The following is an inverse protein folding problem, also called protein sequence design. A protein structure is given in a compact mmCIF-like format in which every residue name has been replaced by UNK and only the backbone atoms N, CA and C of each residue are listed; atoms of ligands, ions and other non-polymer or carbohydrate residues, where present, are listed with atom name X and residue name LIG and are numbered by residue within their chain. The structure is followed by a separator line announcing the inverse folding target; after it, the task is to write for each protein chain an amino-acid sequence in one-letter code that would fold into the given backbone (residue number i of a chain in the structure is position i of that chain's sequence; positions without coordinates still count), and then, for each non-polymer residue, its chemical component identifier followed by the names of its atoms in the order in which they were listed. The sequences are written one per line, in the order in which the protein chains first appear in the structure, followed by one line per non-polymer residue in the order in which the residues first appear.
data_IF_819386734818
#
_entry.id   IF_819386734818
#
_cell.length_a   1.000
_cell.length_b   1.000
_cell.length_c   1.000
_cell.angle_alpha   90.00
_cell.angle_beta   90.00
_cell.angle_gamma   90.00
#
_symmetry.space_group_name_H-M   'P 1'
#
loop_
_entity.id
_entity.type
_entity.pdbx_description
1 polymer ?
#
# COMPACT_ATOMS: atom_id res chain seq x y z
N UNK A 1 -11.06 -18.45 22.40
CA UNK A 1 -11.00 -17.13 21.81
C UNK A 1 -11.70 -17.16 20.37
N UNK A 2 -12.73 -16.37 20.15
CA UNK A 2 -13.49 -16.61 18.94
C UNK A 2 -12.73 -16.45 17.68
N UNK A 3 -13.31 -17.29 16.71
CA UNK A 3 -12.83 -17.36 15.27
C UNK A 3 -13.62 -16.66 14.04
N UNK A 4 -13.31 -15.04 13.57
CA UNK A 4 -14.10 -14.13 13.27
C UNK A 4 -14.52 -14.88 12.32
N UNK A 5 -15.47 -14.92 10.89
CA UNK A 5 -15.56 -15.54 10.10
C UNK A 5 -16.08 -14.51 8.94
N UNK A 6 -16.16 -13.17 9.38
CA UNK A 6 -16.34 -11.96 8.21
C UNK A 6 -14.88 -11.79 8.34
N UNK A 7 -14.37 -11.36 7.47
CA UNK A 7 -12.73 -11.12 7.06
C UNK A 7 -13.39 -9.28 5.91
N UNK A 8 -13.55 -8.72 6.27
CA UNK A 8 -13.46 -7.44 5.22
C UNK A 8 -12.06 -7.20 5.00
N UNK A 9 -12.04 -7.07 3.57
CA UNK A 9 -10.83 -6.72 2.57
C UNK A 9 -11.08 -5.54 2.16
N UNK A 10 -12.05 -4.61 2.42
CA UNK A 10 -12.52 -3.18 2.08
C UNK A 10 -13.08 -2.41 3.02
N UNK A 11 -13.67 -1.21 2.89
CA UNK A 11 -14.01 -0.49 4.36
C UNK A 11 -15.47 -0.72 4.13
N UNK A 12 -15.92 -1.23 5.53
CA UNK A 12 -16.80 -1.34 5.99
C UNK A 12 -18.32 -0.72 5.89
N UNK A 13 -18.24 0.31 6.15
CA UNK A 13 -19.01 1.54 6.08
C UNK A 13 -18.18 2.75 5.47
N UNK A 14 -18.83 3.32 4.39
CA UNK A 14 -18.41 4.52 3.85
C UNK A 14 -19.61 5.27 3.93
N UNK A 15 -19.64 6.79 4.02
CA UNK A 15 -20.89 7.37 3.58
C UNK A 15 -20.45 8.84 3.41
N UNK A 16 -19.90 9.19 2.17
CA UNK A 16 -19.35 10.74 1.84
C UNK A 16 -20.12 11.97 2.24
N UNK A 17 -21.33 12.04 2.96
CA UNK A 17 -21.94 13.08 3.48
C UNK A 17 -21.40 13.43 5.18
N UNK A 18 -20.88 12.07 5.22
CA UNK A 18 -20.18 11.89 7.00
C UNK A 18 -18.71 12.12 6.96
N UNK A 19 -18.20 11.60 6.19
CA UNK A 19 -16.65 11.12 6.16
C UNK A 19 -16.07 11.72 5.08
N UNK A 20 -14.59 11.84 4.96
CA UNK A 20 -13.77 12.84 3.93
C UNK A 20 -13.42 11.92 2.96
N UNK A 21 -13.76 12.56 1.15
CA UNK A 21 -12.96 11.51 0.22
C UNK A 21 -11.04 11.90 0.51
N UNK A 22 -10.82 10.31 -0.05
CA UNK A 22 -9.59 10.42 -0.17
C UNK A 22 -9.17 8.63 -0.64
N UNK A 23 -7.63 8.75 -0.51
CA UNK A 23 -7.23 7.33 -1.30
C UNK A 23 -6.23 7.28 0.04
N UNK A 24 -6.69 5.68 0.16
CA UNK A 24 -5.58 4.79 1.48
C UNK A 24 -4.43 4.29 0.43
N UNK A 25 -3.05 4.56 0.92
CA UNK A 25 -1.84 3.72 0.36
C UNK A 25 -1.78 2.53 1.76
N UNK A 26 -1.66 1.42 1.46
CA UNK A 26 -0.81 0.56 2.79
C UNK A 26 0.09 -0.13 2.02
N UNK A 27 1.19 -0.98 3.04
CA UNK A 27 1.36 -2.22 2.25
C UNK A 27 0.88 -3.68 2.68
N UNK A 28 0.26 -4.38 1.30
CA UNK A 28 -0.15 -5.19 1.08
C UNK A 28 1.15 -6.57 1.20
N UNK A 29 0.24 -7.68 1.45
CA UNK A 29 1.22 -8.94 1.19
C UNK A 29 1.15 -9.42 0.04
N UNK A 30 0.53 -8.35 -1.36
CA UNK A 30 1.08 -8.30 -2.60
C UNK A 30 2.00 -6.58 -3.48
N UNK A 31 2.35 -6.31 -2.66
CA UNK A 31 2.76 -4.80 -2.87
C UNK A 31 2.35 -3.75 -2.11
N UNK A 32 2.62 -2.33 -2.75
CA UNK A 32 2.08 -1.18 -2.67
C UNK A 32 0.28 -1.11 -3.28
N UNK A 33 -0.98 -1.05 -2.12
CA UNK A 33 -2.45 -1.02 -2.28
C UNK A 33 -2.51 0.20 -2.32
N UNK A 34 -3.26 0.95 -3.49
CA UNK A 34 -3.81 2.03 -3.47
C UNK A 34 -5.86 2.04 -3.05
N UNK A 35 -6.27 2.30 -2.49
CA UNK A 35 -7.72 1.80 -2.18
C UNK A 35 -8.29 3.43 -2.44
N UNK A 36 -9.86 2.87 -3.14
CA UNK A 36 -10.89 4.28 -2.62
C UNK A 36 -11.39 4.16 -1.39
N UNK A 37 -12.25 5.14 -0.20
CA UNK A 37 -13.04 5.04 0.47
C UNK A 37 -13.72 3.73 0.25
N UNK A 38 -14.23 3.82 -0.91
CA UNK A 38 -15.56 2.62 -0.89
C UNK A 38 -14.57 1.07 -0.42
N UNK A 39 -13.55 1.05 -0.46
CA UNK A 39 -11.99 0.13 -0.54
C UNK A 39 -12.44 -0.47 -1.94
N UNK A 40 -12.24 0.30 -2.94
CA UNK A 40 -12.06 -0.40 -4.27
C UNK A 40 -10.58 -0.71 -4.28
N UNK A 41 -9.78 -1.53 -5.20
CA UNK A 41 -8.65 -1.60 -5.87
C UNK A 41 -8.26 -0.85 -6.54
N UNK A 42 -7.56 0.63 -6.36
CA UNK A 42 -7.51 1.71 -7.26
C UNK A 42 -6.01 1.55 -8.08
N UNK A 43 -5.16 1.38 -7.20
CA UNK A 43 -3.79 0.83 -8.06
C UNK A 43 -2.85 0.02 -7.14
N UNK A 44 -2.43 -0.89 -7.68
CA UNK A 44 -1.51 -2.06 -7.11
C UNK A 44 -0.27 -1.70 -7.95
N UNK A 45 1.06 -1.17 -6.81
CA UNK A 45 2.39 -1.72 -7.47
C UNK A 45 2.85 -2.69 -6.70
N UNK A 46 2.75 -4.16 -7.46
CA UNK A 46 3.03 -5.28 -7.20
C UNK A 46 4.86 -5.38 -7.09
N UNK A 47 5.35 -5.87 -5.73
CA UNK A 47 6.06 -6.73 -5.52
C UNK A 47 7.16 -5.21 -4.88
N UNK A 48 6.22 -4.15 -4.87
CA UNK A 48 6.84 -2.48 -4.04
C UNK A 48 6.55 -3.40 -2.91
N UNK A 49 7.63 -3.16 -1.69
CA UNK A 49 7.65 -2.67 -0.60
C UNK A 49 7.67 -1.77 -0.34
N UNK A 50 7.01 -1.65 1.08
CA UNK A 50 6.92 -0.17 1.80
C UNK A 50 6.91 -0.17 2.95
N UNK A 51 7.64 0.67 3.97
CA UNK A 51 7.39 0.92 5.14
C UNK A 51 6.81 2.14 6.35
N UNK A 52 6.07 2.47 6.10
CA UNK A 52 4.80 2.76 5.10
C UNK A 52 5.20 3.15 3.15
N UNK A 53 4.30 2.74 2.66
CA UNK A 53 4.67 3.47 1.42
C UNK A 53 4.33 4.94 1.40
N UNK A 54 4.72 6.10 0.24
CA UNK A 54 4.57 7.49 0.00
C UNK A 54 4.03 8.03 -1.18
N UNK A 55 2.84 8.03 -1.25
CA UNK A 55 2.49 8.93 -2.37
C UNK A 55 3.51 10.51 -2.78
N UNK A 56 3.32 10.71 -4.07
CA UNK A 56 4.14 11.67 -4.18
C UNK A 56 2.99 12.82 -5.33
N UNK A 57 3.22 13.94 -5.50
CA UNK A 57 2.35 14.71 -6.46
C UNK A 57 2.97 14.24 -7.62
N UNK A 58 1.81 14.29 -8.40
CA UNK A 58 2.17 13.13 -9.76
C UNK A 58 1.92 11.67 -10.26
N UNK A 59 1.13 11.24 -8.82
CA UNK A 59 1.05 9.72 -8.76
C UNK A 59 2.26 8.80 -8.70
N UNK A 60 3.29 9.48 -8.05
CA UNK A 60 4.27 8.58 -7.86
C UNK A 60 4.54 7.82 -6.25
N UNK A 61 4.96 6.82 -6.44
CA UNK A 61 4.93 6.54 -5.31
C UNK A 61 6.39 5.97 -4.66
N UNK A 62 7.28 5.78 -3.51
CA UNK A 62 8.50 5.68 -2.99
C UNK A 62 7.98 4.42 -2.26
N UNK A 63 9.12 3.05 -2.54
CA UNK A 63 8.65 2.28 -1.55
C UNK A 63 10.42 1.75 -1.81
N UNK A 64 10.37 0.59 -1.87
CA UNK A 64 11.91 -0.65 -2.17
C UNK A 64 11.52 -2.03 -3.18
N UNK A 65 12.47 -2.08 -3.60
CA UNK A 65 12.14 -3.64 -4.70
C UNK A 65 12.40 -4.96 -3.64
N UNK A 66 12.55 -4.72 -2.38
CA UNK A 66 12.51 -5.72 -1.18
C UNK A 66 13.05 -5.29 -0.25
N UNK A 67 13.45 -6.54 0.72
CA UNK A 67 13.95 -6.36 2.40
C UNK A 67 15.11 -7.22 2.29
N UNK A 68 15.79 -6.59 2.86
CA UNK A 68 17.14 -7.21 3.64
C UNK A 68 16.66 -8.57 4.13
N UNK A 69 18.07 -9.57 4.37
CA UNK A 69 17.57 -10.93 5.54
C UNK A 69 17.52 -10.47 6.25
N UNK A 70 17.14 -11.03 7.25
CA UNK A 70 16.70 -10.98 8.84
C UNK A 70 18.12 -11.32 9.65
N UNK A 71 18.82 -11.98 9.12
CA UNK A 71 20.16 -12.02 9.35
C UNK A 71 21.26 -10.71 9.26
N UNK A 72 21.11 -9.78 8.55
CA UNK A 72 21.99 -8.97 8.20
C UNK A 72 21.23 -7.39 8.40
N UNK A 73 19.77 -7.41 8.74
CA UNK A 73 19.35 -6.19 8.86
C UNK A 73 17.98 -6.58 9.24
N UNK A 74 17.26 -5.93 10.34
CA UNK A 74 16.08 -6.06 11.02
C UNK A 74 14.85 -4.89 10.20
N UNK A 75 13.84 -4.93 9.31
CA UNK A 75 12.87 -4.29 8.73
C UNK A 75 14.21 -2.88 7.91
N UNK A 76 14.99 -3.23 7.77
CA UNK A 76 16.29 -2.72 6.30
C UNK A 76 15.08 -3.09 4.90
N UNK A 77 15.37 -2.27 4.38
CA UNK A 77 14.77 -2.38 2.72
C UNK A 77 16.53 -2.42 1.97
N UNK A 78 16.18 -3.03 0.95
CA UNK A 78 17.53 -3.05 0.15
C UNK A 78 17.63 -1.43 -0.57
N UNK A 79 16.66 -0.76 -1.16
CA UNK A 79 16.47 0.58 -1.59
C UNK A 79 15.75 1.45 -1.30
N UNK A 80 15.43 2.73 -1.77
CA UNK A 80 14.66 3.48 -1.73
C UNK A 80 14.12 3.61 -3.47
N UNK A 81 13.35 3.50 -3.81
CA UNK A 81 13.07 3.75 -5.68
C UNK A 81 11.37 4.44 -5.11
N UNK A 82 11.57 5.51 -6.35
CA UNK A 82 10.63 6.18 -6.75
C UNK A 82 9.90 5.81 -7.60
N UNK A 83 8.20 5.53 -8.18
CA UNK A 83 7.88 4.97 -8.94
C UNK A 83 6.69 5.18 -9.66
N UNK A 84 6.44 5.43 -10.58
CA UNK A 84 5.44 6.40 -11.64
C UNK A 84 4.24 5.41 -11.73
N UNK A 85 3.21 5.89 -11.93
CA UNK A 85 1.42 5.38 -12.27
C UNK A 85 1.70 3.76 -12.53
N UNK A 86 2.39 3.95 -13.72
CA UNK A 86 2.57 2.38 -14.79
C UNK A 86 3.29 1.29 -14.13
N UNK A 87 3.93 1.22 -12.83
CA UNK A 87 4.78 0.56 -12.14
C UNK A 87 6.20 0.86 -12.69
N UNK A 88 6.96 1.75 -13.30
CA UNK A 88 7.96 2.07 -13.72
C UNK A 88 9.13 2.76 -12.46
N UNK A 89 10.13 1.95 -12.25
CA UNK A 89 11.19 2.87 -12.18
C UNK A 89 11.71 4.16 -12.21
N UNK A 90 11.45 5.38 -11.53
CA UNK A 90 11.83 6.66 -11.89
C UNK A 90 13.18 7.52 -11.44
#
# INVERSE_FOLDING_TARGET
MGYPRIYPTGTTIYDPKRFYNGLTIFPSAKGALLIDMDGNEVQLWAGLSGFPNKILPGGYVLGSTGERDIKQGYQDELDLVQVDWDGNIV
#
